data_IF_539930606153
#
_entry.id   IF_539930606153
#
_cell.length_a   1.000
_cell.length_b   1.000
_cell.length_c   1.000
_cell.angle_alpha   90.00
_cell.angle_beta   90.00
_cell.angle_gamma   90.00
#
_symmetry.space_group_name_H-M   'P 1'
#
loop_
_entity.id
_entity.type
_entity.pdbx_description
1 polymer ?
#
# COMPACT_ATOMS: atom_id res chain seq x y z
N UNK A 1 -11.75 40.25 28.25
CA UNK A 1 -11.55 38.69 28.12
C UNK A 1 -10.61 38.00 29.07
N UNK A 2 -10.92 37.08 29.40
CA UNK A 2 -9.73 36.25 30.33
C UNK A 2 -8.44 35.38 29.68
N UNK A 3 -7.21 35.66 29.45
CA UNK A 3 -6.57 35.00 28.81
C UNK A 3 -6.32 33.54 29.70
N UNK A 4 -7.18 33.09 30.53
CA UNK A 4 -7.33 31.97 31.03
C UNK A 4 -8.18 31.28 30.17
N UNK A 5 -9.46 31.57 29.49
CA UNK A 5 -10.28 30.85 28.29
C UNK A 5 -9.58 30.61 27.18
N UNK A 6 -8.50 31.43 26.76
CA UNK A 6 -7.72 31.48 25.26
C UNK A 6 -6.93 30.28 24.91
N UNK A 7 -6.26 29.61 26.07
CA UNK A 7 -5.62 28.29 26.00
C UNK A 7 -6.23 27.20 26.14
N UNK A 8 -7.57 27.57 26.56
CA UNK A 8 -8.57 26.15 26.66
C UNK A 8 -9.16 25.57 25.07
N UNK A 9 -9.10 26.63 24.58
CA UNK A 9 -9.45 26.62 23.37
C UNK A 9 -8.55 26.14 22.08
N UNK A 10 -7.28 26.61 22.10
CA UNK A 10 -6.07 26.11 21.52
C UNK A 10 -5.47 24.74 22.06
N UNK A 11 -5.93 23.79 23.47
CA UNK A 11 -5.24 23.10 23.33
C UNK A 11 -6.32 21.88 22.49
N UNK A 12 -7.86 22.15 22.22
CA UNK A 12 -8.75 21.28 21.68
C UNK A 12 -8.46 20.93 20.00
N UNK A 13 -8.10 22.62 19.71
CA UNK A 13 -7.08 21.90 18.22
C UNK A 13 -6.45 21.36 17.73
N UNK A 14 -5.60 21.34 18.51
CA UNK A 14 -4.38 20.07 18.29
C UNK A 14 -4.89 18.51 17.95
N UNK A 15 -6.19 18.32 18.40
CA UNK A 15 -6.35 16.95 18.26
C UNK A 15 -7.24 16.26 17.22
N UNK A 16 -7.43 17.02 15.98
CA UNK A 16 -7.73 16.86 15.23
C UNK A 16 -7.51 16.50 13.83
N UNK A 17 -6.12 16.79 13.83
CA UNK A 17 -5.39 16.46 12.52
C UNK A 17 -4.16 15.72 12.37
N UNK A 18 -4.72 13.95 12.96
CA UNK A 18 -4.44 12.90 13.07
C UNK A 18 -4.57 11.85 12.16
N UNK A 19 -6.01 12.17 11.58
CA UNK A 19 -6.88 11.28 10.40
C UNK A 19 -6.63 11.94 8.89
N UNK A 20 -5.32 11.96 8.56
CA UNK A 20 -5.38 11.78 7.15
C UNK A 20 -4.90 10.33 6.80
N UNK A 21 -6.13 9.55 6.99
CA UNK A 21 -6.09 8.43 6.52
C UNK A 21 -5.07 8.27 5.30
N UNK A 22 -3.74 7.59 5.28
CA UNK A 22 -3.64 6.83 4.18
C UNK A 22 -4.75 6.25 3.35
N UNK A 23 -5.31 6.73 2.47
CA UNK A 23 -5.98 5.87 1.70
C UNK A 23 -5.13 5.12 0.72
N UNK A 24 -5.53 4.07 1.26
CA UNK A 24 -5.68 2.73 0.31
C UNK A 24 -5.62 2.98 -1.23
N UNK A 25 -4.83 3.67 -1.79
CA UNK A 25 -4.79 3.86 -3.08
C UNK A 25 -4.91 2.26 -3.41
N UNK A 26 -6.29 2.25 -4.97
CA UNK A 26 -5.96 1.02 -5.35
C UNK A 26 -5.13 0.76 -6.12
N UNK A 27 -3.59 0.86 -6.27
CA UNK A 27 -2.55 0.78 -7.37
C UNK A 27 -2.95 0.09 -8.71
N UNK A 28 -3.78 -0.74 -8.33
CA UNK A 28 -4.05 -2.10 -9.48
C UNK A 28 -3.80 -1.07 -10.88
N UNK A 29 -4.75 -0.39 -11.03
CA UNK A 29 -5.24 0.86 -12.21
C UNK A 29 -3.99 1.77 -13.33
N UNK A 30 -3.25 1.94 -12.45
CA UNK A 30 -2.77 3.41 -12.81
C UNK A 30 -1.27 2.60 -13.19
N UNK A 31 -0.59 1.42 -12.35
CA UNK A 31 0.61 0.71 -13.14
C UNK A 31 0.53 0.33 -13.66
N UNK A 32 -0.59 -0.60 -14.19
CA UNK A 32 -0.70 -2.12 -15.25
C UNK A 32 -0.73 -1.93 -16.29
N UNK A 33 0.37 -1.92 -16.78
CA UNK A 33 0.50 -2.04 -18.70
C UNK A 33 0.08 -3.82 -19.31
N UNK A 34 -1.27 -3.81 -19.61
CA UNK A 34 -1.49 -5.14 -19.79
C UNK A 34 -1.71 -6.43 -18.84
N UNK A 35 -1.91 -5.91 -17.44
CA UNK A 35 -1.93 -6.65 -16.26
C UNK A 35 -0.44 -7.07 -16.02
N UNK A 36 0.56 -6.62 -16.22
CA UNK A 36 1.96 -6.32 -16.21
C UNK A 36 2.62 -5.07 -15.15
N UNK A 37 2.85 -5.40 -14.07
CA UNK A 37 3.37 -4.43 -13.01
C UNK A 37 4.64 -4.50 -12.96
N UNK A 38 5.45 -3.82 -13.12
CA UNK A 38 6.87 -3.09 -12.92
C UNK A 38 7.26 -3.00 -11.26
N UNK A 39 7.84 -3.23 -10.10
CA UNK A 39 7.53 -3.50 -9.19
C UNK A 39 8.50 -2.27 -9.28
N UNK A 40 8.43 -1.73 -7.89
CA UNK A 40 9.35 -0.09 -7.42
C UNK A 40 9.97 -0.73 -5.79
N UNK A 41 11.08 -0.33 -5.85
CA UNK A 41 11.72 -0.78 -4.25
C UNK A 41 10.83 0.04 -3.18
N UNK A 42 10.64 -0.82 -2.69
CA UNK A 42 9.70 -0.30 -1.01
C UNK A 42 8.41 0.28 -1.50
N UNK A 43 7.95 -0.06 -2.27
CA UNK A 43 6.50 0.10 -2.59
C UNK A 43 5.73 -1.74 -2.58
N UNK A 44 4.40 -1.30 -1.56
CA UNK A 44 3.86 -1.96 -1.31
C UNK A 44 2.53 -2.67 -2.28
N UNK A 45 2.43 -3.33 -2.77
CA UNK A 45 1.62 -3.65 -3.74
C UNK A 45 0.20 -4.99 -3.23
N UNK A 46 -0.66 -4.67 -2.96
CA UNK A 46 -1.69 -5.71 -2.57
C UNK A 46 -2.05 -6.94 -3.65
N UNK A 47 -1.98 -8.43 -3.31
CA UNK A 47 -1.86 -9.63 -3.84
C UNK A 47 -3.41 -10.10 -3.93
N UNK A 48 -3.59 -10.79 -4.84
CA UNK A 48 -5.26 -11.40 -5.09
C UNK A 48 -5.03 -12.80 -5.53
N UNK A 49 -5.36 -13.47 -5.83
CA UNK A 49 -5.39 -15.13 -6.20
C UNK A 49 -5.38 -14.89 -7.30
N UNK A 50 -4.62 -15.73 -8.18
CA UNK A 50 -4.33 -15.63 -9.53
C UNK A 50 -3.12 -14.95 -9.88
N UNK A 51 -2.42 -13.97 -8.79
CA UNK A 51 -1.21 -13.28 -9.37
C UNK A 51 0.00 -13.77 -9.10
N UNK A 52 1.17 -13.49 -9.94
CA UNK A 52 2.42 -14.44 -10.25
C UNK A 52 3.35 -13.22 -10.17
N UNK A 53 4.45 -13.50 -9.23
CA UNK A 53 5.65 -12.90 -9.12
C UNK A 53 6.96 -13.21 -10.21
N UNK A 54 7.49 -12.27 -10.60
CA UNK A 54 8.81 -13.28 -11.29
C UNK A 54 9.49 -12.08 -10.90
N UNK A 55 10.63 -12.48 -10.40
CA UNK A 55 12.24 -12.00 -10.24
C UNK A 55 12.45 -11.65 -11.74
N UNK A 56 13.25 -10.69 -11.76
CA UNK A 56 13.95 -10.06 -12.97
C UNK A 56 15.43 -9.93 -12.80
N UNK A 57 15.92 -9.97 -11.47
CA UNK A 57 17.43 -10.46 -11.15
C UNK A 57 17.60 -11.63 -10.47
N UNK A 58 18.81 -11.90 -10.08
CA UNK A 58 19.37 -13.11 -9.30
C UNK A 58 19.40 -12.33 -7.84
N UNK A 59 19.08 -10.91 -7.88
CA UNK A 59 19.81 -10.24 -6.18
C UNK A 59 18.67 -9.98 -5.46
N UNK A 60 17.08 -10.20 -6.00
CA UNK A 60 16.29 -9.81 -6.02
C UNK A 60 15.63 -10.21 -3.94
N UNK A 61 15.24 -9.32 -3.60
CA UNK A 61 14.64 -9.83 -2.25
C UNK A 61 13.04 -9.08 -2.36
N UNK A 62 12.05 -9.69 -1.81
CA UNK A 62 10.94 -9.72 -1.58
C UNK A 62 10.50 -9.46 -0.06
N UNK A 63 9.74 -8.97 0.53
CA UNK A 63 9.11 -9.57 1.67
C UNK A 63 7.32 -9.63 1.29
N UNK A 64 6.71 -10.46 2.72
CA UNK A 64 5.08 -10.86 2.12
C UNK A 64 4.86 -10.36 3.48
N UNK A 65 3.63 -9.49 3.61
CA UNK A 65 2.88 -9.12 4.65
C UNK A 65 1.55 -9.54 4.25
N UNK A 66 0.64 -10.68 5.74
CA UNK A 66 -0.24 -11.18 5.48
C UNK A 66 -1.48 -10.56 6.58
N UNK A 67 -2.39 -9.68 6.73
CA UNK A 67 -2.98 -9.43 7.30
C UNK A 67 -4.39 -10.33 7.22
N UNK A 68 -4.47 -10.84 8.56
CA UNK A 68 -5.83 -11.99 8.73
C UNK A 68 -6.99 -11.81 9.05
N UNK A 69 -7.25 -10.37 9.55
CA UNK A 69 -8.20 -9.40 10.03
C UNK A 69 -9.54 -9.71 8.58
N UNK A 70 -8.36 -9.40 7.13
CA UNK A 70 -9.43 -9.02 6.27
C UNK A 70 -8.94 -9.98 5.12
N UNK A 71 -7.91 -10.90 5.05
CA UNK A 71 -7.19 -11.85 4.12
C UNK A 71 -6.51 -11.44 3.08
N UNK A 72 -6.49 -10.21 3.79
CA UNK A 72 -5.34 -9.31 2.54
C UNK A 72 -4.05 -9.53 2.51
N UNK A 73 -3.21 -9.25 1.18
CA UNK A 73 -1.60 -10.32 1.41
C UNK A 73 -0.94 -9.14 0.47
N UNK A 74 0.29 -8.62 1.24
CA UNK A 74 0.81 -7.80 0.17
C UNK A 74 2.60 -8.16 0.29
N UNK A 75 2.98 -7.59 -1.27
CA UNK A 75 4.39 -7.85 -1.42
C UNK A 75 4.76 -6.27 -1.28
N UNK A 76 6.46 -6.50 -1.13
CA UNK A 76 7.25 -5.70 -1.27
C UNK A 76 8.71 -5.40 -2.11
N UNK A 77 8.74 -4.99 -2.69
CA UNK A 77 10.22 -5.41 -3.18
C UNK A 77 11.27 -4.35 -2.47
N UNK A 78 12.56 -4.82 -1.64
CA UNK A 78 13.29 -4.58 -1.00
C UNK A 78 14.77 -4.19 -1.72
N UNK A 79 15.06 -5.06 -2.88
CA UNK A 79 16.22 -5.17 -3.54
C UNK A 79 16.29 -5.81 -5.13
N UNK A 80 16.61 -5.36 -5.77
CA UNK A 80 16.58 -5.84 -7.14
C UNK A 80 15.70 -5.60 -7.97
N UNK A 81 15.30 -6.37 -8.70
CA UNK A 81 13.98 -6.08 -9.78
C UNK A 81 13.13 -7.10 -9.78
N UNK A 82 11.44 -7.18 -9.51
CA UNK A 82 11.01 -7.82 -10.26
C UNK A 82 9.43 -7.19 -11.19
N UNK A 83 8.46 -7.98 -11.53
CA UNK A 83 7.40 -7.95 -12.34
C UNK A 83 6.30 -8.75 -11.28
N UNK A 84 5.26 -7.84 -11.31
CA UNK A 84 4.01 -8.28 -10.91
C UNK A 84 2.92 -8.93 -12.24
N UNK A 85 2.81 -9.95 -12.48
CA UNK A 85 1.62 -10.59 -13.31
C UNK A 85 -0.07 -10.30 -12.61
N UNK A 86 -0.77 -9.73 -13.02
CA UNK A 86 -2.23 -9.99 -12.46
C UNK A 86 -2.70 -11.45 -12.96
N UNK A 87 -3.40 -11.80 -12.25
CA UNK A 87 -4.11 -12.50 -12.75
C UNK A 87 -5.41 -12.02 -13.32
N UNK A 88 -6.01 -12.97 -14.25
CA UNK A 88 -7.36 -12.53 -14.48
C UNK A 88 -8.38 -12.78 -13.42
N UNK A 89 -8.36 -11.73 -12.90
CA UNK A 89 -9.78 -11.37 -11.91
C UNK A 89 -11.17 -12.25 -12.59
N UNK A 90 -11.29 -13.72 -12.25
CA UNK A 90 -12.42 -14.53 -12.51
C UNK A 90 -13.83 -13.52 -12.51
N UNK A 91 -13.86 -12.76 -13.33
CA UNK A 91 -15.49 -12.20 -13.64
C UNK A 91 -16.74 -13.50 -13.61
N UNK A 92 -17.08 -13.49 -12.39
CA UNK A 92 -17.88 -14.30 -11.86
C UNK A 92 -19.38 -14.12 -12.47
#
# INVERSE_FOLDING_TARGET
>A
MNIKSICLVLAALVGVLWIAGCGSSNNRSDAAQDGVIVMQLDEEYELHEGDVLEPTDEKTRITVRHVFEDDRRYVTLLAGSATLLLGDEVQN
#
